data_IF_372013596472
#
_entry.id   IF_372013596472
#
_cell.length_a   1.000
_cell.length_b   1.000
_cell.length_c   1.000
_cell.angle_alpha   90.00
_cell.angle_beta   90.00
_cell.angle_gamma   90.00
#
_symmetry.space_group_name_H-M   'P 1'
#
loop_
_entity.id
_entity.type
_entity.pdbx_description
1 polymer ?
#
# COMPACT_ATOMS: atom_id res chain seq x y z
N UNK A 1 17.27 -31.45 23.36
CA UNK A 1 18.60 -30.71 22.64
C UNK A 1 17.88 -29.28 21.76
N UNK A 2 17.73 -28.60 21.92
CA UNK A 2 16.71 -26.86 21.15
C UNK A 2 17.71 -26.54 20.32
N UNK A 3 16.97 -27.34 18.71
CA UNK A 3 17.74 -26.35 18.04
C UNK A 3 17.33 -24.64 17.82
N UNK A 4 18.01 -23.93 17.77
CA UNK A 4 18.54 -22.98 17.42
C UNK A 4 18.36 -22.59 16.35
N UNK A 5 16.91 -21.96 15.72
CA UNK A 5 17.13 -22.22 14.24
C UNK A 5 17.87 -21.27 13.76
N UNK A 6 18.89 -21.04 13.36
CA UNK A 6 19.89 -20.56 12.68
C UNK A 6 19.30 -19.40 11.98
N UNK A 7 18.82 -17.74 12.12
CA UNK A 7 18.52 -16.89 11.82
C UNK A 7 19.21 -17.05 10.12
N UNK A 8 18.65 -17.47 9.04
CA UNK A 8 19.00 -17.31 7.55
C UNK A 8 19.39 -16.08 7.08
N UNK A 9 20.77 -15.33 6.81
CA UNK A 9 21.29 -14.03 6.85
C UNK A 9 21.06 -14.03 5.44
N UNK A 10 20.67 -12.45 5.21
CA UNK A 10 20.44 -12.37 3.83
C UNK A 10 21.88 -12.44 3.14
N UNK A 11 22.07 -12.56 1.77
CA UNK A 11 23.31 -12.75 0.75
C UNK A 11 24.15 -11.64 0.99
N UNK A 12 23.45 -10.56 1.05
CA UNK A 12 24.09 -9.40 0.81
C UNK A 12 24.52 -8.61 1.86
N UNK A 13 23.55 -7.95 3.11
CA UNK A 13 23.43 -7.27 3.75
C UNK A 13 23.91 -7.79 4.97
N UNK A 14 23.97 -9.26 4.85
CA UNK A 14 24.64 -10.63 6.45
C UNK A 14 23.56 -9.94 7.27
N UNK A 15 22.12 -9.61 7.17
CA UNK A 15 21.20 -9.45 8.41
C UNK A 15 20.13 -10.37 8.42
N UNK A 16 19.65 -10.01 9.53
CA UNK A 16 18.80 -11.10 10.04
C UNK A 16 17.51 -10.84 10.41
N UNK A 17 17.38 -9.25 10.15
CA UNK A 17 15.71 -8.82 11.12
C UNK A 17 15.86 -7.57 9.56
N UNK A 18 14.14 -7.52 9.40
CA UNK A 18 14.21 -5.84 8.38
C UNK A 18 14.92 -4.86 8.48
N UNK A 19 14.77 -4.71 9.82
CA UNK A 19 15.88 -3.02 10.89
C UNK A 19 17.28 -3.63 9.72
N UNK A 20 18.06 -4.33 9.80
CA UNK A 20 19.38 -4.49 10.13
C UNK A 20 19.45 -4.66 8.15
N UNK A 21 18.34 -4.93 7.58
CA UNK A 21 18.59 -5.13 6.19
C UNK A 21 18.08 -3.27 5.04
N UNK A 22 17.54 -2.56 6.08
CA UNK A 22 17.20 -1.35 6.07
C UNK A 22 18.09 -0.42 6.49
N UNK A 23 19.04 -0.48 7.33
CA UNK A 23 20.19 0.20 7.92
C UNK A 23 21.42 -0.02 7.13
N UNK A 24 21.74 -1.38 6.66
CA UNK A 24 22.62 -1.41 5.35
C UNK A 24 22.22 -0.22 4.35
N UNK A 25 21.09 -0.84 3.73
CA UNK A 25 20.58 0.07 2.50
C UNK A 25 20.98 1.54 2.33
N UNK A 26 20.63 2.31 3.33
CA UNK A 26 20.48 3.47 3.83
C UNK A 26 21.80 4.18 3.98
N UNK A 27 22.80 2.95 3.91
CA UNK A 27 24.21 3.76 3.88
C UNK A 27 25.20 2.74 2.67
N UNK A 28 24.76 2.30 1.99
CA UNK A 28 24.81 1.67 0.67
C UNK A 28 24.66 1.67 -0.87
N UNK A 29 25.08 1.61 -1.87
CA UNK A 29 24.42 2.14 -2.86
C UNK A 29 24.09 1.12 -3.61
N UNK A 30 22.92 0.39 -4.10
CA UNK A 30 22.27 -0.63 -5.11
C UNK A 30 23.73 -1.14 -5.96
N UNK A 31 24.12 -0.46 -6.88
CA UNK A 31 25.43 0.09 -7.83
C UNK A 31 26.48 -0.86 -7.63
N UNK A 32 26.80 -0.59 -6.06
CA UNK A 32 28.21 -1.15 -5.58
C UNK A 32 28.30 -2.78 -5.57
N UNK A 33 26.73 -3.48 -5.98
CA UNK A 33 26.39 -4.54 -5.67
C UNK A 33 26.07 -5.32 -6.57
N UNK A 34 25.65 -4.57 -7.75
CA UNK A 34 24.97 -4.59 -9.06
C UNK A 34 25.36 -6.02 -10.04
N UNK A 35 27.12 -6.56 -9.71
CA UNK A 35 27.37 -7.63 -10.44
C UNK A 35 27.27 -8.70 -9.29
N UNK A 36 26.59 -8.98 -8.38
CA UNK A 36 26.19 -9.78 -6.90
C UNK A 36 24.63 -10.00 -7.17
N UNK A 37 24.34 -8.87 -7.86
CA UNK A 37 22.35 -9.31 -8.26
C UNK A 37 22.39 -10.02 -10.17
N UNK A 38 21.05 -10.06 -9.85
CA UNK A 38 20.31 -10.50 -11.15
C UNK A 38 19.26 -9.52 -11.38
N UNK A 39 18.95 -10.07 -12.73
CA UNK A 39 18.12 -8.94 -12.99
C UNK A 39 16.56 -10.07 -13.17
N UNK A 40 15.52 -9.52 -12.27
CA UNK A 40 14.23 -9.94 -11.89
C UNK A 40 13.23 -9.26 -12.61
N UNK A 41 12.29 -9.63 -12.74
CA UNK A 41 11.26 -8.97 -13.86
C UNK A 41 10.13 -8.52 -12.74
N UNK A 42 9.49 -7.40 -12.37
CA UNK A 42 8.53 -7.26 -11.42
C UNK A 42 7.26 -6.10 -11.98
N UNK A 43 6.38 -6.62 -12.29
CA UNK A 43 5.02 -5.88 -12.60
C UNK A 43 5.05 -5.49 -11.31
N UNK A 44 5.19 -3.96 -11.61
CA UNK A 44 3.73 -3.13 -10.81
C UNK A 44 3.11 -2.48 -11.20
N UNK A 45 1.85 -2.99 -10.35
CA UNK A 45 0.21 -2.42 -10.79
C UNK A 45 0.30 -1.14 -9.97
N UNK A 46 1.00 0.08 -10.90
CA UNK A 46 0.91 1.54 -10.30
C UNK A 46 -0.49 1.92 -10.67
N UNK A 47 -1.77 1.56 -10.36
CA UNK A 47 -3.09 2.05 -10.36
C UNK A 47 -3.14 3.87 -10.01
N UNK A 48 -3.58 4.44 -11.19
CA UNK A 48 -3.53 6.07 -10.26
C UNK A 48 -4.65 6.34 -9.53
N UNK A 49 -4.67 6.82 -8.19
CA UNK A 49 -5.54 6.61 -7.48
C UNK A 49 -5.88 8.20 -7.33
N UNK A 50 -6.62 8.71 -7.90
CA UNK A 50 -7.60 10.05 -7.52
C UNK A 50 -7.97 9.63 -6.24
N UNK A 51 -7.79 11.00 -5.65
CA UNK A 51 -7.88 11.62 -4.00
C UNK A 51 -9.05 12.50 -3.88
N UNK A 52 -9.46 12.77 -3.31
CA UNK A 52 -10.07 14.00 -3.01
C UNK A 52 -10.63 13.63 -1.29
N UNK A 53 -10.00 15.04 -0.79
CA UNK A 53 -10.13 15.06 0.67
C UNK A 53 -11.62 15.76 1.27
N UNK A 54 -11.91 14.77 2.15
CA UNK A 54 -13.61 14.90 2.46
C UNK A 54 -13.38 15.41 3.71
N UNK A 55 -14.32 16.35 4.23
CA UNK A 55 -14.74 17.51 5.89
C UNK A 55 -14.58 15.85 6.61
N UNK A 56 -14.19 16.15 7.92
CA UNK A 56 -14.02 14.98 9.00
C UNK A 56 -15.27 14.52 9.41
N UNK A 57 -16.02 15.67 9.49
CA UNK A 57 -17.85 15.39 9.54
C UNK A 57 -18.31 15.41 9.28
N UNK A 58 -18.36 15.14 7.81
CA UNK A 58 -18.90 14.53 6.52
C UNK A 58 -18.50 13.24 6.50
N UNK A 59 -17.28 12.85 6.64
CA UNK A 59 -16.60 11.68 6.36
C UNK A 59 -17.10 10.38 7.43
N UNK A 60 -17.04 11.08 8.90
CA UNK A 60 -17.79 9.94 10.24
C UNK A 60 -19.01 9.73 9.85
N UNK A 61 -19.90 10.65 9.09
CA UNK A 61 -21.24 10.28 9.04
C UNK A 61 -21.40 9.27 7.87
N UNK A 62 -21.10 9.74 6.78
CA UNK A 62 -20.57 8.69 5.22
C UNK A 62 -20.06 7.55 5.99
N UNK A 63 -19.53 7.05 6.73
CA UNK A 63 -18.52 5.94 7.96
C UNK A 63 -20.14 5.08 8.26
N UNK A 64 -20.75 6.30 9.36
CA UNK A 64 -22.18 5.56 10.02
C UNK A 64 -23.18 5.01 9.34
N UNK A 65 -23.39 5.69 8.21
CA UNK A 65 -24.38 5.14 6.70
C UNK A 65 -23.64 3.98 6.08
N UNK A 66 -22.73 3.94 5.67
CA UNK A 66 -21.74 2.69 5.13
C UNK A 66 -21.91 1.35 6.22
N UNK A 67 -21.52 1.79 6.69
CA UNK A 67 -21.76 0.55 8.00
C UNK A 67 -22.65 -0.20 8.69
N UNK A 68 -23.81 0.62 8.32
CA UNK A 68 -25.76 0.63 8.63
C UNK A 68 -25.85 -0.66 7.50
N UNK A 69 -25.22 -0.14 6.40
CA UNK A 69 -25.72 -0.60 4.80
C UNK A 69 -24.52 -2.14 4.52
N UNK A 70 -24.06 -2.50 5.80
CA UNK A 70 -22.58 -3.48 4.93
C UNK A 70 -22.04 -3.36 4.36
N UNK A 71 -21.29 -1.42 3.77
CA UNK A 71 -20.85 -1.26 2.63
C UNK A 71 -19.38 -0.40 3.28
N UNK A 72 -18.67 -0.44 2.59
CA UNK A 72 -17.19 0.68 2.53
C UNK A 72 -17.61 1.96 2.21
N UNK A 73 -17.12 2.88 2.90
CA UNK A 73 -17.19 4.56 2.88
C UNK A 73 -16.67 4.92 1.35
N UNK A 74 -16.28 4.08 0.95
CA UNK A 74 -15.66 4.28 -0.67
C UNK A 74 -16.48 3.63 -1.54
N UNK A 75 -17.04 2.65 -1.08
CA UNK A 75 -18.61 1.88 -2.09
C UNK A 75 -19.87 3.04 -2.08
N UNK A 76 -19.86 3.70 -0.31
CA UNK A 76 -21.29 4.15 -0.88
C UNK A 76 -20.88 5.56 -1.67
N UNK A 77 -19.93 6.36 -1.13
CA UNK A 77 -19.22 7.67 -1.88
C UNK A 77 -19.50 7.51 -3.44
N UNK A 78 -19.23 6.43 -3.96
CA UNK A 78 -18.72 6.18 -5.51
C UNK A 78 -20.47 6.09 -5.46
N UNK A 79 -21.21 5.58 -5.25
CA UNK A 79 -22.55 4.97 -5.82
C UNK A 79 -23.36 6.62 -5.65
N UNK A 80 -23.30 7.81 -4.85
CA UNK A 80 -23.82 8.68 -4.76
C UNK A 80 -23.17 9.73 -5.44
N UNK A 81 -21.87 9.71 -5.86
CA UNK A 81 -21.08 10.05 -6.73
C UNK A 81 -21.67 10.49 -8.33
N UNK A 82 -21.74 8.82 -8.52
CA UNK A 82 -22.09 8.24 -10.13
C UNK A 82 -23.51 8.60 -10.28
N UNK A 83 -24.61 8.21 -9.06
CA UNK A 83 -26.28 9.12 -8.98
C UNK A 83 -26.02 10.46 -9.28
N UNK A 84 -25.32 11.23 -8.55
CA UNK A 84 -25.67 12.72 -8.56
C UNK A 84 -25.30 12.98 -10.31
N UNK A 85 -24.29 12.55 -10.74
CA UNK A 85 -23.60 12.88 -12.10
C UNK A 85 -24.59 12.44 -12.89
N UNK A 86 -24.95 11.46 -12.97
CA UNK A 86 -26.10 11.10 -13.91
C UNK A 86 -27.72 12.40 -14.34
N UNK A 87 -27.67 12.63 -12.75
CA UNK A 87 -28.90 13.53 -12.94
C UNK A 87 -28.29 15.17 -13.49
N UNK A 88 -27.12 15.04 -13.30
CA UNK A 88 -26.48 16.68 -13.76
C UNK A 88 -26.58 16.52 -15.34
N UNK A 89 -26.24 15.69 -15.74
CA UNK A 89 -26.27 15.37 -17.43
C UNK A 89 -27.45 15.24 -18.11
N UNK A 90 -28.35 14.94 -17.36
CA UNK A 90 -30.17 14.89 -17.53
C UNK A 90 -30.87 16.32 -18.09
N UNK A 91 -30.20 17.13 -17.42
CA UNK A 91 -30.94 18.62 -17.03
C UNK A 91 -30.24 19.84 -17.70
#
# INVERSE_FOLDING_TARGET
MNSTKQLERTSISSATNPEEIGEFWDKHSLDEYWEQTHAVEVTVRALLRCRVTVDPTIYSQLEDRARRRGLLPETLINLWLAERLALDTTA
#
